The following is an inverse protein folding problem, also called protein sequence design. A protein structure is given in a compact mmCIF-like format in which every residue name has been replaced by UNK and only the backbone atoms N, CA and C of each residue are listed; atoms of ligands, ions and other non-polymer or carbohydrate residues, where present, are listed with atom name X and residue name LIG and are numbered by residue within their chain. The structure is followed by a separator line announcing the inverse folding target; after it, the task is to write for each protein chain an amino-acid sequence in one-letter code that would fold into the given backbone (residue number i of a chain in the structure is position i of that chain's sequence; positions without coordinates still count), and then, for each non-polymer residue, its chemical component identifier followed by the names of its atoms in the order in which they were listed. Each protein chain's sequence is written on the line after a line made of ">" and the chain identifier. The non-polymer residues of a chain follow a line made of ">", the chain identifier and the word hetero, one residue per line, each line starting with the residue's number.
data_IF_759447030392
#
_entry.id   IF_759447030392
#
_cell.length_a   1.000
_cell.length_b   1.000
_cell.length_c   1.000
_cell.angle_alpha   90.00
_cell.angle_beta   90.00
_cell.angle_gamma   90.00
#
_symmetry.space_group_name_H-M   'P 1'
#
loop_
_entity.id
_entity.type
_entity.pdbx_description
1 polymer ?
#
# COMPACT_ATOMS: atom_id res chain seq x y z
N UNK A 1 16.47 1.96 1.24
CA UNK A 1 16.03 3.28 0.19
C UNK A 1 14.64 2.87 0.21
N UNK A 2 13.72 3.51 0.19
CA UNK A 2 11.93 3.48 -0.22
C UNK A 2 11.68 3.04 -1.45
N UNK A 3 11.30 1.54 -1.19
CA UNK A 3 10.49 1.00 -2.45
C UNK A 3 9.18 0.82 -2.05
N UNK A 4 8.03 0.73 -2.61
CA UNK A 4 8.33 1.24 -4.06
C UNK A 4 9.05 2.63 -4.28
N UNK A 5 8.80 3.32 -5.35
CA UNK A 5 9.20 4.55 -5.97
C UNK A 5 8.20 4.86 -5.84
N UNK A 6 7.50 6.70 -5.82
CA UNK A 6 6.74 7.36 -5.97
C UNK A 6 5.59 7.34 -7.47
N UNK A 7 7.16 7.42 -8.55
CA UNK A 7 6.00 7.28 -9.40
C UNK A 7 5.97 5.96 -10.28
N UNK A 8 6.60 4.55 -9.44
CA UNK A 8 5.79 3.63 -9.69
C UNK A 8 4.13 3.51 -8.86
N UNK A 9 3.97 3.75 -7.83
CA UNK A 9 2.99 4.26 -7.49
C UNK A 9 1.90 4.94 -7.81
N UNK A 10 2.31 5.63 -8.83
CA UNK A 10 0.92 6.69 -9.01
C UNK A 10 0.75 5.72 -10.47
N UNK A 11 1.27 5.02 -11.17
CA UNK A 11 0.79 4.07 -12.03
C UNK A 11 -0.20 3.07 -11.64
N UNK A 12 -0.62 3.25 -10.47
CA UNK A 12 -1.47 2.27 -9.84
C UNK A 12 -2.70 2.98 -9.18
N UNK A 13 -2.34 4.25 -8.46
CA UNK A 13 -3.16 5.00 -8.16
C UNK A 13 -3.11 6.68 -8.69
N UNK A 14 -4.13 7.01 -9.39
CA UNK A 14 -4.05 8.42 -10.04
C UNK A 14 -3.83 9.65 -9.37
N UNK A 15 -3.73 9.77 -7.62
CA UNK A 15 -3.63 10.97 -7.39
C UNK A 15 -2.62 10.68 -5.97
N UNK A 16 -1.56 11.72 -6.09
CA UNK A 16 -0.51 11.48 -4.59
C UNK A 16 -1.40 11.99 -3.33
N UNK A 17 -2.51 12.32 -3.00
CA UNK A 17 -3.61 12.35 -1.94
C UNK A 17 -4.10 10.99 -1.44
N UNK A 18 -4.66 10.28 -2.61
CA UNK A 18 -5.63 8.91 -2.68
C UNK A 18 -4.17 8.01 -2.21
N UNK A 19 -3.24 8.04 -2.99
CA UNK A 19 -1.62 7.31 -1.94
C UNK A 19 -1.64 7.25 -0.70
N UNK A 20 -1.00 8.50 -0.30
CA UNK A 20 -0.97 8.56 1.12
C UNK A 20 -2.22 8.06 2.07
N UNK A 21 -3.47 8.74 1.96
CA UNK A 21 -4.65 8.24 2.37
C UNK A 21 -4.91 6.68 2.88
N UNK A 22 -5.04 5.75 1.55
CA UNK A 22 -5.42 4.47 1.20
C UNK A 22 -3.72 3.54 2.39
N UNK A 23 -2.97 4.23 1.88
CA UNK A 23 -1.34 3.65 2.28
C UNK A 23 -1.74 3.82 4.06
N UNK A 24 -1.59 4.99 4.33
CA UNK A 24 -2.06 5.38 5.99
C UNK A 24 -3.20 4.40 6.50
N UNK A 25 -4.61 4.16 5.74
CA UNK A 25 -5.52 3.51 6.29
C UNK A 25 -5.40 1.88 6.53
N UNK A 26 -4.94 1.34 5.43
CA UNK A 26 -4.12 -0.14 5.42
C UNK A 26 -3.11 -0.39 6.22
N UNK A 27 -2.34 0.57 6.44
CA UNK A 27 -1.00 0.54 7.59
C UNK A 27 -1.71 0.39 8.58
N UNK A 28 -2.72 1.10 9.57
CA UNK A 28 -3.40 1.17 10.69
C UNK A 28 -4.37 0.02 10.88
N UNK A 29 -5.11 -0.56 9.58
CA UNK A 29 -5.55 -1.91 9.80
C UNK A 29 -4.58 -2.98 9.83
N UNK A 30 -3.32 -3.04 9.32
CA UNK A 30 -2.26 -4.11 9.72
C UNK A 30 -1.81 -3.92 10.94
N UNK A 31 -1.38 -3.16 11.37
CA UNK A 31 -1.82 -2.77 13.12
C UNK A 31 -2.20 -3.32 13.49
N UNK A 32 -3.61 -3.07 13.75
CA UNK A 32 -4.93 -2.80 14.51
C UNK A 32 -4.85 -4.43 14.25
N UNK A 33 -5.17 -5.29 13.50
CA UNK A 33 -5.84 -6.73 13.45
C UNK A 33 -4.36 -7.69 13.44
N UNK A 34 -3.31 -6.89 13.54
CA UNK A 34 -2.54 -7.67 13.41
C UNK A 34 -1.77 -8.10 12.22
N UNK A 35 -2.52 -7.89 11.05
CA UNK A 35 -2.31 -8.79 9.79
C UNK A 35 -1.03 -8.46 9.04
N UNK A 36 -0.29 -9.80 8.97
CA UNK A 36 0.82 -9.70 8.46
C UNK A 36 1.12 -8.87 6.50
N UNK A 37 -0.18 -8.64 5.92
CA UNK A 37 -0.67 -7.98 4.79
C UNK A 37 -0.73 -9.63 3.81
N UNK A 38 -1.28 -8.95 2.47
CA UNK A 38 -1.16 -10.38 1.69
C UNK A 38 -0.27 -10.69 0.71
N UNK A 39 0.72 -10.29 1.03
CA UNK A 39 1.86 -10.85 0.26
C UNK A 39 3.14 -11.77 1.20
N UNK A 40 3.56 -12.60 0.24
CA UNK A 40 4.16 -13.16 1.62
C UNK A 40 5.92 -13.06 1.43
N UNK A 41 6.18 -12.21 0.99
CA UNK A 41 7.43 -11.09 0.98
C UNK A 41 7.21 -9.63 0.92
N UNK A 42 7.88 -8.84 2.26
CA UNK A 42 8.14 -7.25 2.38
C UNK A 42 9.17 -6.98 1.92
N UNK A 43 9.50 -5.84 1.53
CA UNK A 43 11.13 -5.26 1.93
C UNK A 43 10.96 -4.04 3.12
N UNK A 44 9.81 -3.83 3.13
CA UNK A 44 8.95 -3.29 4.33
C UNK A 44 9.01 -3.72 5.19
N UNK A 45 9.56 -3.35 6.99
CA UNK A 45 9.65 -3.92 8.40
C UNK A 45 8.36 -2.62 8.79
N UNK A 46 7.91 -1.95 8.72
CA UNK A 46 6.68 -0.70 8.64
C UNK A 46 5.43 -1.14 7.82
N UNK A 47 4.50 -1.00 8.55
CA UNK A 47 3.12 -1.07 8.06
C UNK A 47 2.85 -0.46 6.65
N UNK A 48 3.58 1.05 6.90
CA UNK A 48 3.17 2.01 5.89
C UNK A 48 3.50 1.45 4.57
N UNK A 49 4.83 0.89 4.65
CA UNK A 49 5.86 0.66 3.50
C UNK A 49 5.48 -0.91 2.66
N UNK A 50 4.76 -1.75 3.78
CA UNK A 50 3.91 -2.76 3.48
C UNK A 50 3.38 -2.07 2.83
N UNK A 51 1.88 -1.61 3.09
CA UNK A 51 0.71 -0.87 2.41
C UNK A 51 0.74 -0.56 0.80
N UNK A 52 2.28 0.26 0.95
CA UNK A 52 2.93 0.76 -0.65
C UNK A 52 3.48 -0.22 -1.41
N UNK A 53 4.18 -1.73 -0.46
CA UNK A 53 4.17 -2.19 -1.65
C UNK A 53 2.99 -3.60 -2.11
N UNK A 54 1.54 -3.80 -1.35
CA UNK A 54 0.69 -3.91 -1.45
C UNK A 54 -0.10 -2.95 -2.75
N UNK A 55 0.01 -2.07 -2.79
CA UNK A 55 -0.64 -0.99 -3.51
C UNK A 55 0.27 -1.17 -5.03
N UNK A 56 1.44 -1.20 -5.06
CA UNK A 56 2.10 -1.69 -5.95
C UNK A 56 2.46 -2.77 -6.72
N UNK A 57 1.75 -4.40 -5.74
CA UNK A 57 1.48 -5.80 -6.30
C UNK A 57 -0.04 -5.71 -6.57
N UNK A 58 -0.75 -4.47 -6.89
CA UNK A 58 -1.83 -4.39 -7.37
C UNK A 58 -3.17 -5.21 -6.59
N UNK A 59 -2.33 -5.36 -5.32
CA UNK A 59 -3.63 -6.12 -4.63
C UNK A 59 -4.32 -5.07 -3.65
N UNK A 60 -4.19 -4.03 -3.85
CA UNK A 60 -4.99 -3.05 -3.19
C UNK A 60 -5.09 -1.87 -4.13
N UNK A 61 -6.33 -2.44 -4.86
CA UNK A 61 -7.07 -1.55 -5.48
C UNK A 61 -8.19 -0.78 -5.10
N UNK A 62 -8.09 0.26 -4.64
CA UNK A 62 -9.81 1.08 -4.38
C UNK A 62 -10.33 0.40 -5.24
N UNK A 63 -11.56 -0.20 -4.90
CA UNK A 63 -13.00 -0.67 -6.10
C UNK A 63 -13.14 0.94 -6.41
N UNK A 64 -13.19 0.79 -7.78
CA UNK A 64 -14.10 1.57 -9.00
C UNK A 64 -15.39 0.33 -8.60
N UNK A 65 -15.56 0.35 -7.66
CA UNK A 65 -17.79 0.07 -7.57
C UNK A 65 -18.22 0.13 -8.91
N UNK A 66 -18.65 -0.80 -9.66
CA UNK A 66 -18.43 -0.67 -11.24
C UNK A 66 -20.07 -1.10 -11.12
#
# INVERSE_FOLDING_TARGET
>A
MLYPSIDNLLLVIDSKYSLVTVAARRARQMQKDHDPGTMDDFKSHKAVGKALEEIYAGNLVMGKDK
#
